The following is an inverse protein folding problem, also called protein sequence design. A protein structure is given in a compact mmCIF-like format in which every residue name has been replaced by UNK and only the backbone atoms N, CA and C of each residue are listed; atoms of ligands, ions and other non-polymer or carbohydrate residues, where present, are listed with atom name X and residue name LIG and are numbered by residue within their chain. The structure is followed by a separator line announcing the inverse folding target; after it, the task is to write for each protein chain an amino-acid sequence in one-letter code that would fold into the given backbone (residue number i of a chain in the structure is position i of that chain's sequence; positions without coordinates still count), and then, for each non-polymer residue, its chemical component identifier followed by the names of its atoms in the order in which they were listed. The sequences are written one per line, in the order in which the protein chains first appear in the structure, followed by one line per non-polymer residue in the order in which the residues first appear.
data_IF_156320550206
#
_entry.id   IF_156320550206
#
_cell.length_a   1.000
_cell.length_b   1.000
_cell.length_c   1.000
_cell.angle_alpha   90.00
_cell.angle_beta   90.00
_cell.angle_gamma   90.00
#
_symmetry.space_group_name_H-M   'P 1'
#
loop_
_entity.id
_entity.type
_entity.pdbx_description
1 polymer ?
#
# COMPACT_ATOMS: atom_id res chain seq x y z
N UNK A 1 -12.60 -11.02 16.46
CA UNK A 1 -12.30 -9.66 16.67
C UNK A 1 -11.15 -9.04 16.59
N UNK A 2 -10.58 -8.65 15.47
CA UNK A 2 -9.83 -7.76 15.04
C UNK A 2 -10.82 -7.02 13.70
N UNK A 3 -10.50 -5.84 13.90
CA UNK A 3 -11.36 -5.08 12.67
C UNK A 3 -10.98 -5.02 11.16
N UNK A 4 -11.27 -5.86 9.84
CA UNK A 4 -10.30 -5.87 8.79
C UNK A 4 -11.14 -4.80 7.86
N UNK A 5 -10.46 -4.03 6.94
CA UNK A 5 -10.85 -3.78 5.37
C UNK A 5 -10.48 -4.35 4.21
N UNK A 6 -11.20 -5.12 3.89
CA UNK A 6 -11.04 -6.20 2.81
C UNK A 6 -12.12 -4.64 1.43
N UNK A 7 -11.41 -3.98 0.40
CA UNK A 7 -11.98 -3.73 -0.54
C UNK A 7 -11.30 -4.11 -2.72
N UNK A 8 -12.48 -4.49 -3.20
CA UNK A 8 -12.33 -4.14 -4.20
C UNK A 8 -12.49 -3.19 -4.70
N UNK A 9 -11.92 -2.67 -5.97
CA UNK A 9 -11.87 -1.11 -6.49
C UNK A 9 -11.46 -1.38 -8.00
N UNK A 10 -11.89 -0.41 -8.55
CA UNK A 10 -11.44 0.44 -9.66
C UNK A 10 -9.96 0.86 -9.69
N UNK A 11 -9.53 1.78 -8.73
CA UNK A 11 -8.63 2.51 -8.47
C UNK A 11 -8.46 2.98 -6.93
N UNK A 12 -8.06 3.35 -6.54
CA UNK A 12 -7.89 4.15 -4.86
C UNK A 12 -7.18 5.70 -5.17
N UNK A 13 -7.63 6.62 -4.71
CA UNK A 13 -6.78 7.95 -4.37
C UNK A 13 -6.66 8.47 -2.72
N UNK A 14 -5.59 8.45 -2.29
CA UNK A 14 -5.71 8.12 -0.96
C UNK A 14 -4.17 9.38 -0.53
N UNK A 15 -4.37 10.40 -1.70
CA UNK A 15 -2.98 11.22 -1.52
C UNK A 15 -3.23 12.30 -0.46
N UNK A 16 -2.40 12.53 0.36
CA UNK A 16 -2.51 13.44 1.36
C UNK A 16 -3.77 12.65 2.93
N UNK A 17 -3.69 11.70 2.63
CA UNK A 17 -5.20 10.97 3.42
C UNK A 17 -4.22 9.52 3.89
N UNK A 18 -5.33 9.60 5.29
CA UNK A 18 -5.24 8.24 5.99
C UNK A 18 -5.87 7.15 5.61
N UNK A 19 -5.13 5.99 5.75
CA UNK A 19 -5.95 4.45 5.75
C UNK A 19 -5.60 3.81 7.17
N UNK A 20 -6.15 3.86 7.92
CA UNK A 20 -5.58 2.95 9.65
C UNK A 20 -6.34 2.10 9.91
N UNK A 21 -6.15 0.59 10.11
CA UNK A 21 -6.70 -0.35 10.23
C UNK A 21 -6.05 -1.44 11.41
N UNK A 22 -6.48 -1.81 12.60
CA UNK A 22 -5.22 -2.77 13.61
C UNK A 22 -5.49 -4.50 13.11
N UNK A 23 -6.81 -4.59 11.96
CA UNK A 23 -6.78 -5.93 11.88
C UNK A 23 -5.83 -5.72 10.21
N UNK A 24 -6.18 -6.74 9.79
CA UNK A 24 -5.75 -6.50 8.03
C UNK A 24 -6.37 -5.40 7.34
N UNK A 25 -5.61 -5.15 6.19
CA UNK A 25 -5.90 -4.30 5.14
C UNK A 25 -5.58 -5.11 3.51
N UNK A 26 -6.57 -4.99 2.97
CA UNK A 26 -6.68 -6.05 1.67
C UNK A 26 -7.41 -4.82 1.01
N UNK A 27 -6.23 -4.24 -0.21
CA UNK A 27 -6.87 -3.17 -1.33
C UNK A 27 -6.56 -4.22 -2.56
N UNK A 28 -7.24 -4.03 -3.69
CA UNK A 28 -7.35 -4.59 -4.60
C UNK A 28 -8.24 -3.76 -5.62
N UNK A 29 -6.88 -2.97 -6.58
CA UNK A 29 -7.93 -2.21 -7.57
C UNK A 29 -7.60 -3.01 -9.17
N UNK A 30 -7.75 -4.64 -9.15
CA UNK A 30 -7.40 -5.03 -10.51
C UNK A 30 -6.37 -4.82 -11.10
N UNK A 31 -6.23 -4.17 -12.65
CA UNK A 31 -5.70 -3.24 -13.64
C UNK A 31 -5.61 -2.09 -13.44
N UNK A 32 -6.10 -1.37 -12.02
CA UNK A 32 -6.44 -0.25 -11.53
C UNK A 32 -5.23 0.42 -11.10
N UNK A 33 -5.12 1.81 -11.01
CA UNK A 33 -4.03 2.45 -10.03
C UNK A 33 -4.51 2.71 -8.61
N UNK A 34 -3.50 2.36 -7.68
CA UNK A 34 -3.79 2.80 -6.27
C UNK A 34 -2.66 4.27 -6.04
N UNK A 35 -2.63 5.17 -5.15
CA UNK A 35 -2.05 6.23 -5.79
C UNK A 35 -1.99 6.92 -3.47
N UNK A 36 -1.16 6.47 -3.57
CA UNK A 36 -0.91 6.69 -2.01
C UNK A 36 0.61 8.12 -1.72
N UNK A 37 0.31 9.06 -2.67
CA UNK A 37 1.71 9.91 -2.45
C UNK A 37 1.23 10.83 -1.20
N UNK A 38 1.97 11.42 -0.80
CA UNK A 38 1.87 11.93 0.78
C UNK A 38 1.25 11.80 1.65
N UNK A 39 0.60 10.08 1.58
CA UNK A 39 -0.24 9.50 2.20
C UNK A 39 0.19 8.32 3.17
N UNK A 40 -0.98 7.64 3.79
CA UNK A 40 -0.49 6.63 5.00
C UNK A 40 -1.64 5.52 4.63
N UNK A 41 -0.95 3.87 4.18
CA UNK A 41 -1.60 2.94 4.36
C UNK A 41 -1.09 1.76 5.48
N UNK A 42 -2.00 1.79 6.80
CA UNK A 42 -1.17 1.48 7.98
C UNK A 42 -1.89 0.39 8.51
N UNK A 43 -1.32 -0.77 8.85
CA UNK A 43 -2.09 -1.75 9.55
C UNK A 43 -1.21 -2.20 10.56
N UNK A 44 -1.92 -2.60 11.64
CA UNK A 44 -1.57 -3.15 12.86
C UNK A 44 -1.07 -4.51 12.58
N UNK A 45 -1.73 -5.56 11.22
CA UNK A 45 -0.97 -6.57 10.50
C UNK A 45 -1.00 -6.58 9.82
N UNK A 46 -1.54 -7.17 8.48
CA UNK A 46 -1.17 -7.35 7.21
C UNK A 46 -1.72 -5.99 6.78
N UNK A 47 -0.83 -5.59 5.50
CA UNK A 47 -1.22 -4.81 5.02
C UNK A 47 -1.06 -5.74 3.17
N UNK A 48 -2.12 -6.37 2.30
CA UNK A 48 -2.07 -6.50 0.72
C UNK A 48 -2.57 -5.35 0.03
N UNK A 49 -1.89 -5.09 -1.32
CA UNK A 49 -2.08 -3.69 -2.25
C UNK A 49 -2.04 -4.85 -3.53
N UNK A 50 -2.90 -4.89 -4.02
CA UNK A 50 -3.24 -5.26 -5.77
C UNK A 50 -3.38 -3.97 -6.85
N UNK A 51 -2.71 -4.14 -7.56
CA UNK A 51 -3.10 -2.93 -8.39
C UNK A 51 -2.21 -3.14 -9.90
N UNK A 52 -2.76 -2.12 -11.10
CA UNK A 52 -1.46 -2.55 -11.92
C UNK A 52 -0.77 -1.52 -11.97
N UNK A 53 -0.79 -0.26 -11.12
CA UNK A 53 0.51 0.78 -10.66
C UNK A 53 -0.03 1.29 -9.11
N UNK A 54 1.14 0.79 -8.44
CA UNK A 54 1.22 1.48 -7.36
C UNK A 54 2.15 2.56 -7.18
N UNK A 55 1.59 3.66 -6.23
CA UNK A 55 2.27 5.16 -6.43
C UNK A 55 2.67 5.03 -4.91
N UNK A 56 3.76 4.75 -4.51
CA UNK A 56 3.72 5.14 -2.86
C UNK A 56 4.93 6.53 -2.77
N UNK A 57 5.73 7.22 -4.47
CA UNK A 57 6.06 8.50 -4.13
C UNK A 57 6.18 9.33 -2.92
N UNK A 58 7.00 9.95 -2.22
CA UNK A 58 7.30 11.20 -1.89
C UNK A 58 6.28 10.92 -0.16
N UNK A 59 6.52 9.43 0.12
CA UNK A 59 6.06 9.26 1.44
C UNK A 59 6.65 8.53 2.57
N UNK A 60 8.23 9.26 2.53
CA UNK A 60 9.07 9.34 3.93
C UNK A 60 8.76 10.12 4.88
N UNK A 61 7.84 11.11 4.82
CA UNK A 61 7.47 12.12 5.90
C UNK A 61 6.90 11.04 7.03
N UNK A 62 6.78 11.83 8.31
CA UNK A 62 5.61 11.53 9.59
C UNK A 62 4.70 10.80 9.18
N UNK A 63 3.86 9.58 9.68
CA UNK A 63 2.36 9.62 8.98
C UNK A 63 2.35 9.11 7.74
N UNK A 64 3.69 8.57 6.67
CA UNK A 64 3.15 8.76 5.41
C UNK A 64 3.93 7.26 5.27
N UNK A 65 3.70 6.62 3.73
CA UNK A 65 4.01 5.32 3.66
C UNK A 65 2.48 4.57 3.52
N UNK A 66 3.50 2.94 3.33
CA UNK A 66 2.68 1.72 3.52
C UNK A 66 3.28 0.77 4.26
N UNK A 67 2.73 0.70 5.52
CA UNK A 67 3.18 0.46 6.98
C UNK A 67 2.26 -0.92 7.26
N UNK A 68 2.75 -2.24 7.96
CA UNK A 68 2.15 -3.07 8.26
C UNK A 68 3.26 -4.60 9.08
N UNK A 69 2.68 -5.18 9.83
CA UNK A 69 3.83 -6.10 10.18
C UNK A 69 4.33 -7.13 9.10
N UNK A 70 2.98 -7.31 8.32
CA UNK A 70 3.41 -8.25 6.74
C UNK A 70 2.81 -6.67 5.61
N UNK A 71 4.06 -6.67 4.66
CA UNK A 71 3.43 -6.04 3.91
C UNK A 71 3.91 -6.59 2.39
N UNK A 72 2.93 -6.92 1.47
CA UNK A 72 2.95 -7.45 0.33
C UNK A 72 1.96 -6.54 -1.19
N UNK A 73 3.27 -6.31 -1.92
CA UNK A 73 2.53 -5.17 -3.03
C UNK A 73 2.57 -6.15 -4.23
N UNK A 74 1.36 -6.20 -5.35
CA UNK A 74 1.09 -7.09 -6.17
C UNK A 74 0.69 -6.23 -7.12
N UNK A 75 1.40 -5.61 -8.42
CA UNK A 75 1.63 -4.78 -9.17
C UNK A 75 2.51 -5.04 -10.51
N UNK A 76 1.66 -4.46 -11.59
CA UNK A 76 3.36 -4.37 -13.09
C UNK A 76 3.42 -3.36 -12.41
N UNK A 77 3.94 -2.23 -11.78
CA UNK A 77 4.71 -1.10 -11.46
C UNK A 77 4.37 -0.77 -10.10
N UNK A 78 5.55 -0.54 -9.31
CA UNK A 78 5.66 0.29 -8.11
C UNK A 78 6.88 1.35 -8.12
N UNK A 79 6.19 2.30 -8.29
CA UNK A 79 7.16 3.34 -7.53
C UNK A 79 7.25 3.97 -5.89
N UNK A 80 8.20 4.07 -5.73
CA UNK A 80 8.48 4.21 -4.17
C UNK A 80 9.36 5.53 -4.03
N UNK A 81 9.37 6.33 -5.13
CA UNK A 81 11.07 7.49 -5.13
C UNK A 81 10.07 8.09 -4.13
N UNK A 82 11.24 8.51 -3.15
CA UNK A 82 11.34 9.53 -1.83
C UNK A 82 10.14 8.82 -1.27
N UNK A 83 9.75 7.71 -1.20
CA UNK A 83 9.01 6.82 -0.43
C UNK A 83 9.21 5.69 0.47
N UNK A 84 8.36 5.48 1.52
CA UNK A 84 8.47 4.28 2.27
C UNK A 84 7.58 3.12 2.66
N UNK A 85 7.91 1.74 2.55
CA UNK A 85 6.97 0.78 2.20
C UNK A 85 8.00 -0.26 3.73
N UNK A 86 7.13 -0.58 4.74
CA UNK A 86 7.76 -0.16 6.02
C UNK A 86 7.11 -1.82 6.41
N UNK A 87 8.19 -2.78 6.65
CA UNK A 87 7.48 -4.29 7.45
C UNK A 87 8.06 -4.73 8.42
N UNK A 88 7.68 -4.76 9.39
CA UNK A 88 8.20 -5.59 10.67
C UNK A 88 8.36 -6.75 10.94
N UNK A 89 8.08 -7.19 9.99
CA UNK A 89 8.76 -9.16 9.22
C UNK A 89 8.58 -8.87 7.81
N UNK A 90 7.78 -9.40 6.99
CA UNK A 90 8.09 -9.84 5.52
C UNK A 90 7.68 -8.82 4.60
N UNK A 91 8.77 -8.31 3.84
CA UNK A 91 7.91 -6.95 2.69
C UNK A 91 8.24 -7.81 1.41
N UNK A 92 7.00 -7.71 0.71
CA UNK A 92 7.19 -8.43 -0.69
C UNK A 92 6.62 -7.74 -1.82
N UNK A 93 7.54 -8.01 -2.56
CA UNK A 93 6.80 -7.14 -3.75
C UNK A 93 7.07 -7.56 -4.98
N UNK A 94 5.78 -8.00 -5.64
CA UNK A 94 5.54 -9.12 -6.71
C UNK A 94 5.34 -7.89 -8.01
N UNK A 95 6.38 -7.52 -9.02
CA UNK A 95 6.84 -6.54 -9.93
C UNK A 95 6.69 -7.53 -11.15
N UNK A 96 5.90 -7.17 -11.74
CA UNK A 96 6.01 -7.64 -13.94
C UNK A 96 6.66 -6.98 -14.46
N UNK A 97 7.00 -5.74 -13.71
CA UNK A 97 7.53 -4.75 -14.80
C UNK A 97 8.13 -4.02 -14.11
N UNK A 98 8.18 -2.63 -13.82
CA UNK A 98 9.30 -1.82 -12.98
C UNK A 98 8.96 -1.42 -11.26
N UNK A 99 10.37 -1.40 -10.60
CA UNK A 99 10.02 -1.06 -9.14
C UNK A 99 11.07 0.14 -8.96
N UNK A 100 10.88 1.64 -8.78
CA UNK A 100 11.67 2.83 -8.53
C UNK A 100 11.40 3.15 -7.01
#
# INVERSE_FOLDING_TARGET
GKSALDLALSGLQNQGGQIQVLGNIGLNAGGGSINNQQGLIRSGATVTVTGGVIDNASTLGANQGIEGVQVTLNSANVSNVQGAVRADGNLAINSAGSIN
#
